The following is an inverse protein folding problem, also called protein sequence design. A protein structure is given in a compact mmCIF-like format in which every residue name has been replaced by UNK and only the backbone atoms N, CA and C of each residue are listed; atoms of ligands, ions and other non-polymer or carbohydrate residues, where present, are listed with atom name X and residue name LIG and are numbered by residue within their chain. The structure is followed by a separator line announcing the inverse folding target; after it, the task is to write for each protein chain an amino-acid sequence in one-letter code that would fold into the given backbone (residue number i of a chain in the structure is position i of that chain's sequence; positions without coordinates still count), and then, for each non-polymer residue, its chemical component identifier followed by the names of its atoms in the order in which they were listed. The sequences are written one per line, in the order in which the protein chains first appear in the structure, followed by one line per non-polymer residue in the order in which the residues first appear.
data_IF_143780345101
#
_entry.id   IF_143780345101
#
_cell.length_a   1.000
_cell.length_b   1.000
_cell.length_c   1.000
_cell.angle_alpha   90.00
_cell.angle_beta   90.00
_cell.angle_gamma   90.00
#
_symmetry.space_group_name_H-M   'P 1'
#
loop_
_entity.id
_entity.type
_entity.pdbx_description
1 polymer ?
#
# COMPACT_ATOMS: atom_id res chain seq x y z
N UNK A 1 -17.26 -16.22 26.79
CA UNK A 1 -16.45 -16.39 25.40
C UNK A 1 -16.26 -15.23 25.25
N UNK A 2 -15.13 -14.88 25.56
CA UNK A 2 -14.79 -13.71 24.89
C UNK A 2 -14.16 -13.50 23.25
N UNK A 3 -15.09 -12.57 22.50
CA UNK A 3 -14.34 -12.34 21.49
C UNK A 3 -13.38 -12.28 20.93
N UNK A 4 -12.43 -13.16 20.86
CA UNK A 4 -10.84 -12.56 20.47
C UNK A 4 -11.17 -11.66 19.05
N UNK A 5 -10.18 -10.37 19.19
CA UNK A 5 -10.39 -9.18 18.56
C UNK A 5 -10.48 -9.98 17.02
N UNK A 6 -10.96 -10.05 15.82
CA UNK A 6 -10.70 -10.24 14.85
C UNK A 6 -9.40 -8.81 14.76
N UNK A 7 -8.06 -9.28 13.71
CA UNK A 7 -7.28 -7.78 13.87
C UNK A 7 -8.25 -6.92 13.07
N UNK A 8 -8.57 -5.95 13.17
CA UNK A 8 -9.29 -4.44 12.62
C UNK A 8 -8.54 -4.09 11.28
N UNK A 9 -7.59 -5.07 10.98
CA UNK A 9 -6.71 -5.04 9.66
C UNK A 9 -7.67 -5.40 8.38
N UNK A 10 -8.45 -5.87 8.63
CA UNK A 10 -9.21 -6.84 7.34
C UNK A 10 -10.71 -5.99 6.77
N UNK A 11 -11.14 -5.30 7.82
CA UNK A 11 -12.72 -4.52 7.14
C UNK A 11 -12.84 -3.62 6.13
N UNK A 12 -11.86 -2.76 6.00
CA UNK A 12 -12.03 -1.54 5.30
C UNK A 12 -11.38 -2.38 3.48
N UNK A 13 -10.16 -3.54 3.83
CA UNK A 13 -10.22 -4.10 2.22
C UNK A 13 -10.61 -5.01 2.03
N UNK A 14 -11.13 -5.81 2.97
CA UNK A 14 -12.04 -6.73 2.57
C UNK A 14 -13.50 -6.02 1.76
N UNK A 15 -14.15 -5.25 2.44
CA UNK A 15 -15.54 -4.56 1.53
C UNK A 15 -15.07 -3.72 0.46
N UNK A 16 -13.82 -2.94 0.03
CA UNK A 16 -13.08 -2.30 -0.97
C UNK A 16 -12.99 -3.76 -2.02
N UNK A 17 -12.76 -4.87 -1.64
CA UNK A 17 -11.70 -5.90 -2.54
C UNK A 17 -12.43 -6.12 -3.60
N UNK A 18 -13.63 -6.02 -3.77
CA UNK A 18 -14.73 -6.37 -5.36
C UNK A 18 -14.34 -5.10 -6.40
N UNK A 19 -14.19 -3.75 -5.69
CA UNK A 19 -14.57 -2.50 -6.44
C UNK A 19 -13.08 -1.69 -6.14
N UNK A 20 -11.75 -2.37 -5.89
CA UNK A 20 -10.73 -1.56 -5.92
C UNK A 20 -10.09 -0.94 -6.73
N UNK A 21 -10.36 -1.88 -7.55
CA UNK A 21 -9.79 -0.75 -8.92
C UNK A 21 -10.16 0.17 -9.22
N UNK A 22 -11.38 0.73 -8.62
CA UNK A 22 -12.06 2.22 -9.09
C UNK A 22 -11.75 2.77 -7.88
N UNK A 23 -10.77 2.80 -6.75
CA UNK A 23 -10.27 3.69 -5.91
C UNK A 23 -8.63 4.49 -5.75
N UNK A 24 -8.73 5.63 -5.74
CA UNK A 24 -7.25 6.49 -5.71
C UNK A 24 -6.63 5.36 -4.28
N UNK A 25 -5.52 5.46 -5.02
CA UNK A 25 -4.26 4.76 -4.30
C UNK A 25 -4.30 5.92 -2.49
N UNK A 26 -4.21 7.03 -3.19
CA UNK A 26 -3.92 8.01 -1.94
C UNK A 26 -4.87 7.95 -1.15
N UNK A 27 -6.39 8.27 -1.54
CA UNK A 27 -7.21 7.87 -0.70
C UNK A 27 -7.50 6.31 0.09
N UNK A 28 -6.97 5.82 -0.74
CA UNK A 28 -6.99 4.13 0.63
C UNK A 28 -6.43 4.00 0.88
N UNK A 29 -5.02 4.83 0.68
CA UNK A 29 -3.86 4.58 2.28
C UNK A 29 -4.35 5.65 3.37
N UNK A 30 -5.02 6.76 2.95
CA UNK A 30 -5.45 7.64 3.82
C UNK A 30 -6.68 6.94 4.79
N UNK A 31 -7.65 6.22 4.21
CA UNK A 31 -8.54 5.32 4.62
C UNK A 31 -7.87 4.51 5.52
N UNK A 32 -6.84 3.36 5.21
CA UNK A 32 -6.08 2.61 6.22
C UNK A 32 -5.32 3.38 7.49
N UNK A 33 -5.35 4.47 7.18
CA UNK A 33 -4.60 5.34 8.42
C UNK A 33 -5.41 5.43 9.24
N UNK A 34 -7.09 6.28 8.68
CA UNK A 34 -8.34 6.35 9.52
C UNK A 34 -8.72 5.25 10.15
N UNK A 35 -8.85 4.05 9.54
CA UNK A 35 -9.56 2.74 10.41
C UNK A 35 -8.92 2.49 11.63
N UNK A 36 -7.14 2.76 11.55
CA UNK A 36 -6.21 2.58 12.89
C UNK A 36 -5.54 3.68 13.25
N UNK A 37 -6.24 4.42 13.82
CA UNK A 37 -4.99 5.92 14.13
C UNK A 37 -4.26 5.75 15.00
N UNK A 38 -4.25 4.65 15.90
CA UNK A 38 -3.09 4.85 16.80
C UNK A 38 -1.89 3.17 16.47
N UNK A 39 -2.54 3.03 15.14
CA UNK A 39 -1.59 2.29 14.47
C UNK A 39 -0.20 3.30 13.98
N UNK A 40 1.00 2.48 13.80
CA UNK A 40 2.01 3.09 12.75
C UNK A 40 1.57 3.51 11.74
N UNK A 41 1.72 5.10 11.12
CA UNK A 41 1.28 5.43 9.84
C UNK A 41 2.13 4.24 8.85
N UNK A 42 1.56 4.36 7.56
CA UNK A 42 2.02 3.50 6.42
C UNK A 42 3.58 3.67 6.05
N UNK A 43 4.66 2.54 6.57
CA UNK A 43 5.68 3.10 6.16
C UNK A 43 6.86 3.67 7.15
N UNK A 44 6.20 4.37 8.20
CA UNK A 44 6.95 4.60 9.29
C UNK A 44 7.74 3.65 10.11
N UNK A 45 7.69 2.45 10.01
CA UNK A 45 8.06 1.81 11.21
C UNK A 45 9.30 0.50 9.50
N UNK A 46 10.79 0.16 10.84
CA UNK A 46 11.27 -0.08 9.80
C UNK A 46 11.30 -1.63 9.63
N UNK A 47 10.13 -2.19 9.99
CA UNK A 47 10.05 -3.68 9.80
C UNK A 47 8.49 -4.12 8.94
N UNK A 48 8.36 -4.17 7.63
CA UNK A 48 7.07 -4.36 6.80
C UNK A 48 6.27 -4.98 7.16
N UNK A 49 6.05 -5.79 8.54
CA UNK A 49 5.24 -6.25 9.09
C UNK A 49 4.27 -5.62 10.01
N UNK A 50 4.50 -4.81 10.30
CA UNK A 50 4.09 -3.67 11.19
C UNK A 50 2.95 -2.93 10.38
N UNK A 51 2.96 -2.99 8.82
CA UNK A 51 2.36 -2.12 7.77
C UNK A 51 1.10 -3.05 7.72
N UNK A 52 -0.14 -2.32 7.63
CA UNK A 52 -1.62 -3.01 7.65
C UNK A 52 -1.75 -3.88 6.65
N UNK A 53 -0.90 -3.88 5.83
CA UNK A 53 -1.03 -4.18 4.14
C UNK A 53 0.05 -4.25 3.48
N UNK A 54 -0.01 -5.21 3.02
CA UNK A 54 1.44 -5.75 1.65
C UNK A 54 0.83 -4.96 0.28
N UNK A 55 1.68 -3.80 -0.07
CA UNK A 55 1.71 -3.44 -1.57
C UNK A 55 2.94 -4.58 -2.40
N UNK A 56 2.47 -5.24 -3.78
CA UNK A 56 2.84 -5.59 -4.47
C UNK A 56 2.54 -5.27 -5.92
N UNK A 57 3.31 -5.57 -6.74
CA UNK A 57 3.18 -4.96 -8.18
C UNK A 57 2.06 -6.12 -8.48
N UNK A 58 1.69 -5.45 -9.77
CA UNK A 58 0.63 -6.79 -10.42
C UNK A 58 1.48 -7.45 -11.56
N UNK A 59 1.56 -8.40 -11.76
CA UNK A 59 2.75 -9.29 -12.80
C UNK A 59 2.32 -9.22 -14.35
N UNK A 60 1.48 -8.69 -14.85
CA UNK A 60 0.74 -8.34 -15.67
C UNK A 60 1.13 -7.69 -16.42
N UNK A 61 1.20 -7.71 -18.16
CA UNK A 61 1.85 -6.76 -18.80
C UNK A 61 0.76 -6.17 -19.95
N UNK A 62 -0.51 -6.48 -19.28
CA UNK A 62 -1.39 -5.29 -19.85
C UNK A 62 -1.38 -3.85 -19.31
N UNK A 63 -2.03 -3.03 -20.26
CA UNK A 63 -1.91 -1.35 -20.01
C UNK A 63 -3.06 -1.37 -18.32
N UNK A 64 -2.58 -0.71 -17.67
CA UNK A 64 -2.94 -0.39 -16.27
C UNK A 64 -4.58 0.33 -16.29
N UNK A 65 -5.49 -0.05 -15.82
CA UNK A 65 -7.24 0.82 -15.91
C UNK A 65 -6.81 2.03 -14.66
N UNK A 66 -6.34 1.38 -13.94
CA UNK A 66 -6.56 2.05 -12.18
C UNK A 66 -4.67 1.77 -11.55
N UNK A 67 -4.59 2.74 -10.14
CA UNK A 67 -3.50 2.32 -9.56
C UNK A 67 -3.54 1.42 -8.86
N UNK A 68 -4.48 0.14 -8.36
CA UNK A 68 -5.06 -0.61 -7.67
C UNK A 68 -5.53 -1.41 -8.70
N UNK A 69 -4.95 -2.79 -8.73
CA UNK A 69 -5.83 -4.01 -9.30
C UNK A 69 -6.40 -4.87 -8.57
N UNK A 70 -6.25 -5.46 -7.68
CA UNK A 70 -6.75 -6.43 -6.88
C UNK A 70 -6.42 -6.74 -5.07
N UNK A 71 -7.16 -7.58 -4.79
CA UNK A 71 -6.79 -7.25 -3.04
C UNK A 71 -6.43 -9.09 -2.97
N UNK A 72 -5.55 -9.42 -2.57
CA UNK A 72 -5.34 -10.64 -2.39
C UNK A 72 -5.53 -10.86 -0.80
N UNK A 73 -5.76 -12.24 -0.11
CA UNK A 73 -6.25 -12.58 1.11
C UNK A 73 -5.20 -13.96 1.37
N UNK A 74 -4.21 -14.42 2.17
CA UNK A 74 -4.41 -15.99 2.46
C UNK A 74 -5.75 -16.32 3.31
N UNK A 75 -6.43 -17.60 2.66
CA UNK A 75 -7.13 -18.15 3.66
C UNK A 75 -6.58 -18.96 4.83
N UNK A 76 -5.51 -19.13 4.28
CA UNK A 76 -4.52 -20.59 5.26
C UNK A 76 -4.01 -19.35 6.10
N UNK A 77 -3.57 -18.41 6.27
CA UNK A 77 -3.28 -18.14 7.51
C UNK A 77 -3.90 -16.17 7.40
N UNK A 78 -5.02 -16.20 7.78
CA UNK A 78 -5.92 -14.91 8.25
C UNK A 78 -4.84 -13.70 8.94
N UNK A 79 -4.09 -14.23 9.73
CA UNK A 79 -3.71 -13.26 10.63
C UNK A 79 -2.32 -12.37 9.68
N UNK A 80 -1.84 -13.30 8.60
CA UNK A 80 -1.27 -12.18 7.53
C UNK A 80 -2.31 -11.01 6.78
N UNK A 81 -1.10 -9.69 6.88
CA UNK A 81 -2.02 -8.87 6.39
C UNK A 81 -2.60 -8.85 4.75
N UNK A 82 -3.33 -8.55 4.25
CA UNK A 82 -3.69 -8.93 3.01
C UNK A 82 -3.10 -7.84 1.59
N UNK A 83 -2.83 -8.49 1.26
CA UNK A 83 -2.05 -8.04 -0.62
C UNK A 83 -2.42 -7.22 -0.97
N UNK A 84 -2.50 -6.00 -1.84
CA UNK A 84 -2.78 -5.43 -2.42
C UNK A 84 -1.97 -4.83 -3.72
N UNK A 85 -2.57 -5.47 -4.90
CA UNK A 85 -2.09 -5.38 -6.12
C UNK A 85 -1.59 -3.65 -6.76
N UNK A 86 -0.62 -3.27 -6.86
CA UNK A 86 -0.67 -1.79 -7.37
C UNK A 86 0.29 -1.96 -9.14
N UNK A 87 -0.31 -1.20 -9.75
CA UNK A 87 0.25 -1.43 -11.43
C UNK A 87 0.94 -0.18 -11.77
N UNK A 88 1.72 0.50 -10.41
CA UNK A 88 2.76 1.49 -10.32
C UNK A 88 3.84 0.96 -9.52
N UNK A 89 5.00 1.80 -9.84
CA UNK A 89 6.00 1.83 -9.16
C UNK A 89 6.73 0.17 -9.05
N UNK A 90 6.12 -1.06 -9.86
CA UNK A 90 6.92 -1.80 -9.64
C UNK A 90 7.95 -2.16 -9.80
N UNK A 91 8.86 -3.22 -8.95
CA UNK A 91 10.10 -3.68 -9.92
C UNK A 91 9.97 -5.04 -11.16
N UNK A 92 8.59 -5.43 -11.10
CA UNK A 92 8.50 -6.09 -11.92
C UNK A 92 6.29 -5.63 -12.47
N UNK A 93 6.42 -6.10 -13.56
CA UNK A 93 5.35 -5.59 -14.20
C UNK A 93 5.14 -4.02 -15.35
N UNK A 94 4.40 -3.92 -15.96
CA UNK A 94 4.38 -2.84 -17.35
C UNK A 94 5.49 -1.84 -17.18
N UNK A 95 5.63 -1.32 -15.89
CA UNK A 95 6.33 0.33 -15.29
C UNK A 95 7.54 -0.07 -14.91
N UNK A 96 8.16 -1.28 -14.79
CA UNK A 96 8.97 -1.71 -14.44
C UNK A 96 10.47 -0.78 -14.86
N UNK A 97 11.63 -0.93 -14.46
CA UNK A 97 12.91 -0.25 -14.91
C UNK A 97 13.88 -2.29 -15.13
N UNK A 98 13.47 -2.92 -14.69
CA UNK A 98 14.00 -3.87 -14.90
C UNK A 98 14.04 -4.42 -16.22
N UNK A 99 15.21 -5.52 -16.82
CA UNK A 99 15.34 -5.42 -18.13
C UNK A 99 14.03 -6.21 -18.62
N UNK A 100 13.54 -6.85 -19.90
CA UNK A 100 12.74 -7.11 -19.96
C UNK A 100 12.61 -9.26 -19.74
N UNK A 101 13.77 -9.48 -19.59
CA UNK A 101 14.01 -11.05 -20.11
C UNK A 101 13.39 -11.24 -18.41
N UNK A 102 13.61 -10.74 -17.58
CA UNK A 102 12.91 -11.06 -15.89
C UNK A 102 11.65 -10.52 -15.94
N UNK A 103 11.15 -9.59 -16.75
CA UNK A 103 9.47 -9.37 -16.67
C UNK A 103 8.79 -10.09 -17.50
N UNK A 104 9.21 -10.99 -18.58
CA UNK A 104 8.84 -12.24 -19.31
C UNK A 104 8.49 -13.26 -18.93
N UNK A 105 9.59 -13.49 -17.60
CA UNK A 105 10.01 -14.69 -16.83
C UNK A 105 9.06 -14.74 -15.71
N UNK A 106 8.62 -13.46 -15.43
CA UNK A 106 7.67 -13.61 -13.81
C UNK A 106 6.14 -13.43 -15.02
N UNK A 107 5.79 -13.13 -15.84
CA UNK A 107 4.81 -12.53 -16.77
C UNK A 107 4.30 -14.01 -16.78
N UNK A 108 5.27 -15.03 -17.40
CA UNK A 108 4.89 -16.03 -18.19
C UNK A 108 5.05 -17.55 -16.52
N UNK A 109 5.25 -17.20 -15.65
CA UNK A 109 5.54 -17.83 -14.48
C UNK A 109 6.31 -18.84 -14.56
N UNK A 110 7.62 -18.75 -15.48
CA UNK A 110 8.75 -20.17 -15.60
C UNK A 110 9.22 -20.17 -14.32
N UNK A 111 9.80 -21.44 -14.05
CA UNK A 111 10.26 -21.56 -13.05
C UNK A 111 11.04 -20.77 -11.98
N UNK A 112 11.14 -21.01 -10.91
CA UNK A 112 11.96 -19.80 -9.98
C UNK A 112 10.91 -18.35 -10.24
N UNK A 113 10.05 -18.11 -10.80
CA UNK A 113 9.62 -16.46 -10.88
C UNK A 113 8.83 -16.17 -9.52
N UNK A 114 8.55 -17.09 -8.51
CA UNK A 114 7.90 -16.91 -7.43
C UNK A 114 8.75 -16.35 -6.32
N UNK A 115 10.35 -17.31 -6.73
CA UNK A 115 11.25 -17.02 -5.53
C UNK A 115 11.77 -15.00 -6.08
N UNK A 116 11.82 -14.83 -6.92
CA UNK A 116 12.00 -13.47 -8.05
C UNK A 116 11.37 -12.71 -7.46
N UNK A 117 10.09 -13.03 -7.43
CA UNK A 117 8.87 -11.88 -7.27
C UNK A 117 9.15 -11.57 -5.49
N UNK A 118 8.82 -12.76 -4.95
CA UNK A 118 8.69 -12.44 -3.54
C UNK A 118 9.98 -11.44 -2.75
N UNK A 119 11.69 -11.82 -3.47
CA UNK A 119 12.20 -11.31 -3.72
C UNK A 119 12.39 -9.72 -3.60
N UNK A 120 11.72 -8.99 -5.02
CA UNK A 120 11.62 -8.13 -5.67
C UNK A 120 10.18 -7.15 -4.97
N UNK A 121 9.41 -8.00 -4.14
CA UNK A 121 8.19 -7.30 -3.44
C UNK A 121 8.40 -6.84 -1.99
N UNK A 122 10.07 -7.06 -1.39
CA UNK A 122 10.04 -6.63 -0.17
C UNK A 122 10.59 -4.67 -0.58
N UNK A 123 11.71 -4.64 -1.78
CA UNK A 123 11.83 -3.20 -2.43
C UNK A 123 10.58 -2.41 -2.81
N UNK A 124 9.61 -3.18 -3.52
CA UNK A 124 8.48 -2.64 -4.09
C UNK A 124 7.96 -2.04 -2.92
N UNK A 125 7.24 -2.70 -2.06
CA UNK A 125 6.64 -2.36 -0.58
C UNK A 125 7.14 -1.76 -0.06
N UNK A 126 8.58 -1.11 0.09
CA UNK A 126 8.97 -0.32 0.41
C UNK A 126 9.21 1.09 -0.37
N UNK A 127 9.33 0.75 -1.31
CA UNK A 127 9.33 1.89 -2.30
C UNK A 127 7.62 3.31 -2.57
N UNK A 128 6.94 1.95 -2.38
CA UNK A 128 5.29 2.10 -2.50
C UNK A 128 5.03 3.16 -1.24
N UNK A 129 5.43 2.76 0.23
CA UNK A 129 4.88 2.76 1.22
C UNK A 129 5.54 4.46 1.50
N UNK A 130 6.84 4.93 1.36
CA UNK A 130 7.37 6.06 1.04
C UNK A 130 7.03 6.85 0.47
N UNK A 131 6.75 6.00 -1.24
CA UNK A 131 5.85 7.32 -1.96
C UNK A 131 4.91 8.34 -1.45
N UNK A 132 4.41 7.05 -0.92
CA UNK A 132 2.62 7.57 -0.38
C UNK A 132 3.33 8.86 1.12
N UNK A 133 4.04 8.09 2.08
CA UNK A 133 4.74 9.63 2.86
C UNK A 133 4.86 10.83 2.13
N UNK A 134 5.67 10.66 1.22
CA UNK A 134 6.01 11.97 0.74
C UNK A 134 5.11 12.73 0.23
N UNK A 135 4.35 12.15 -0.88
CA UNK A 135 2.85 13.01 -1.26
C UNK A 135 2.30 13.12 -0.31
N UNK A 136 1.83 12.71 1.27
CA UNK A 136 1.15 13.38 2.39
C UNK A 136 2.17 14.22 3.01
N UNK A 137 3.31 14.05 3.01
CA UNK A 137 4.11 15.43 3.67
C UNK A 137 3.58 16.67 3.32
N UNK A 138 3.36 16.41 2.06
CA UNK A 138 3.78 17.82 1.01
C UNK A 138 1.81 18.13 0.63
N UNK A 139 1.00 17.46 0.77
CA UNK A 139 -0.46 17.05 0.71
C UNK A 139 -0.79 17.77 1.99
N UNK A 140 -0.85 19.26 2.37
CA UNK A 140 -1.42 19.77 3.69
C UNK A 140 -3.23 19.65 3.74
N UNK A 141 -3.80 19.62 2.66
CA UNK A 141 -5.27 19.18 2.58
C UNK A 141 -5.64 17.77 3.49
N UNK A 142 -4.57 16.76 3.13
CA UNK A 142 -4.27 15.27 3.31
C UNK A 142 -4.10 14.90 4.87
N UNK A 143 -3.49 15.84 5.16
CA UNK A 143 -2.88 16.04 6.64
C UNK A 143 -3.44 17.27 7.69
N UNK A 144 -4.28 17.98 7.27
CA UNK A 144 -5.08 18.71 8.08
C UNK A 144 -6.03 18.24 8.67
N UNK A 145 -5.85 18.94 10.49
CA UNK A 145 -6.72 18.45 11.70
C UNK A 145 -7.62 19.65 12.07
N UNK A 146 -9.06 19.43 12.11
CA UNK A 146 -9.66 20.11 12.63
C UNK A 146 -8.85 20.98 13.98
N UNK A 147 -9.46 22.27 13.41
CA UNK A 147 -8.76 23.60 14.05
C UNK A 147 -7.70 23.48 14.03
N UNK A 148 -6.67 23.34 12.96
CA UNK A 148 -5.57 23.71 12.48
C UNK A 148 -4.45 23.31 13.40
N UNK A 149 -5.02 21.94 14.40
CA UNK A 149 -4.19 21.32 14.82
C UNK A 149 -2.64 20.47 14.59
N UNK A 150 -2.70 20.31 13.33
CA UNK A 150 -1.74 19.28 12.64
C UNK A 150 -0.37 20.25 12.61
N UNK A 151 0.59 19.23 12.77
CA UNK A 151 1.89 20.28 12.62
C UNK A 151 2.34 21.35 11.72
N UNK A 152 1.72 20.87 10.58
CA UNK A 152 2.59 22.00 9.58
C UNK A 152 1.47 23.50 9.47
N UNK A 153 -0.35 23.08 9.89
CA UNK A 153 -1.06 24.30 10.71
C UNK A 153 -0.42 25.03 11.54
N UNK A 154 -0.20 23.99 12.66
CA UNK A 154 0.64 24.96 14.03
C UNK A 154 1.80 25.80 13.70
N UNK A 155 2.88 25.05 12.32
CA UNK A 155 3.99 26.11 12.21
C UNK A 155 3.66 27.32 11.64
N UNK A 156 2.44 27.48 10.74
CA UNK A 156 1.63 28.43 9.71
C UNK A 156 1.55 29.42 10.82
N UNK A 157 0.72 28.86 11.55
CA UNK A 157 0.54 30.11 12.88
C UNK A 157 0.86 30.98 13.58
N UNK A 158 2.51 29.91 13.68
CA UNK A 158 3.36 30.77 14.53
C UNK A 158 3.97 31.94 13.65
N UNK A 159 4.19 32.01 11.75
CA UNK A 159 4.18 32.81 11.35
C UNK A 159 3.40 33.95 11.15
N UNK A 160 2.11 34.13 11.69
CA UNK A 160 1.22 34.93 11.16
C UNK A 160 1.66 35.71 12.72
N UNK A 161 1.89 35.69 13.85
CA UNK A 161 2.15 35.99 14.84
C UNK A 161 0.66 35.84 16.25
#
# INVERSE_FOLDING_TARGET
MARESQPARTGLTLVLSKDIWRANFYRFCQLLEQENPDAPKLGTTSHPANDPVRFRPWPGMGFPVSTLKAVETDEDHPTLPPTVRTTFLGMYGVDSPLPTSYLDDIAQRREGHEAVTSFLDIFSHRITTQYYRIWRKYAWPATFEAGGRDATSQCLLGLVG
#
